data_IF_538320810135
#
_entry.id   IF_538320810135
#
_cell.length_a   1.000
_cell.length_b   1.000
_cell.length_c   1.000
_cell.angle_alpha   90.00
_cell.angle_beta   90.00
_cell.angle_gamma   90.00
#
_symmetry.space_group_name_H-M   'P 1'
#
loop_
_entity.id
_entity.type
_entity.pdbx_description
1 polymer ?
#
# COMPACT_ATOMS: atom_id res chain seq x y z
N UNK A 1 -14.46 -10.31 22.99
CA UNK A 1 -13.38 -11.13 22.35
C UNK A 1 -12.87 -12.37 23.61
N UNK A 2 -13.23 -13.44 22.20
CA UNK A 2 -12.64 -14.82 22.82
C UNK A 2 -11.01 -14.70 22.62
N UNK A 3 -10.93 -14.61 23.23
CA UNK A 3 -9.27 -15.34 23.93
C UNK A 3 -9.07 -16.61 23.93
N UNK A 4 -9.49 -17.56 22.66
CA UNK A 4 -8.99 -19.01 22.69
C UNK A 4 -7.79 -19.26 22.46
N UNK A 5 -6.55 -19.56 22.66
CA UNK A 5 -5.26 -20.19 22.39
C UNK A 5 -5.49 -20.74 21.44
N UNK A 6 -5.18 -20.24 20.31
CA UNK A 6 -5.23 -21.11 18.92
C UNK A 6 -4.10 -21.92 19.24
N UNK A 7 -4.12 -23.29 18.62
CA UNK A 7 -3.31 -24.85 18.92
C UNK A 7 -2.09 -24.35 17.55
N UNK A 8 -2.25 -23.86 16.74
CA UNK A 8 -1.81 -23.53 15.43
C UNK A 8 -0.86 -22.15 14.94
N UNK A 9 -0.31 -22.17 14.68
CA UNK A 9 0.60 -21.04 14.65
C UNK A 9 -0.07 -20.56 13.56
N UNK A 10 -0.01 -18.96 13.32
CA UNK A 10 -1.09 -18.50 12.66
C UNK A 10 0.23 -17.81 11.55
N UNK A 11 -0.25 -18.36 10.01
CA UNK A 11 0.49 -18.10 8.92
C UNK A 11 0.65 -17.06 8.75
N UNK A 12 1.91 -16.48 7.82
CA UNK A 12 2.22 -15.46 7.23
C UNK A 12 1.23 -14.56 6.26
N UNK A 13 0.50 -15.05 5.57
CA UNK A 13 -0.56 -14.44 4.67
C UNK A 13 -1.93 -14.21 5.48
N UNK A 14 -1.99 -14.22 6.81
CA UNK A 14 -3.00 -14.01 7.38
C UNK A 14 -2.74 -12.38 8.78
N UNK A 15 -1.24 -12.09 8.40
CA UNK A 15 -0.83 -11.33 9.07
C UNK A 15 -1.46 -9.84 8.74
N UNK A 16 -1.39 -9.09 9.77
CA UNK A 16 -1.89 -7.46 9.19
C UNK A 16 -1.53 -6.62 8.17
N UNK A 17 0.04 -6.88 8.41
CA UNK A 17 0.81 -6.64 7.50
C UNK A 17 0.62 -7.30 5.60
N UNK A 18 0.60 -8.19 5.83
CA UNK A 18 0.23 -9.29 4.63
C UNK A 18 -0.92 -8.70 3.84
N UNK A 19 -1.65 -8.29 4.87
CA UNK A 19 -3.16 -7.75 4.33
C UNK A 19 -3.04 -6.65 3.88
N UNK A 20 -2.65 -6.03 4.43
CA UNK A 20 -2.38 -4.55 4.10
C UNK A 20 -1.75 -4.75 2.71
N UNK A 21 -0.58 -5.22 2.66
CA UNK A 21 0.18 -5.08 1.36
C UNK A 21 -0.61 -5.80 0.24
N UNK A 22 -1.54 -6.30 0.21
CA UNK A 22 -2.41 -7.21 -0.67
C UNK A 22 -3.53 -6.01 -1.24
N UNK A 23 -4.04 -5.97 -0.35
CA UNK A 23 -4.96 -4.45 -0.37
C UNK A 23 -4.40 -3.57 -1.36
N UNK A 24 -3.22 -2.94 -1.23
CA UNK A 24 -2.34 -2.15 -1.60
C UNK A 24 -2.23 -2.18 -3.20
N UNK A 25 -1.50 -3.66 -3.76
CA UNK A 25 -1.71 -4.19 -5.01
C UNK A 25 -2.64 -4.39 -5.93
N UNK A 26 -3.84 -4.77 -5.37
CA UNK A 26 -5.26 -5.02 -5.58
C UNK A 26 -5.66 -3.66 -5.61
N UNK A 27 -5.76 -2.86 -5.09
CA UNK A 27 -5.85 -1.26 -5.39
C UNK A 27 -5.68 -0.96 -6.91
N UNK A 28 -4.14 -0.59 -7.07
CA UNK A 28 -3.60 -0.45 -7.93
C UNK A 28 -3.59 -0.61 -9.05
N UNK A 29 -4.38 -1.88 -9.42
CA UNK A 29 -4.84 -2.55 -10.96
C UNK A 29 -5.58 -1.33 -11.90
N UNK A 30 -4.69 -1.45 -13.00
CA UNK A 30 -3.75 -1.98 -13.80
C UNK A 30 -2.28 -1.77 -13.40
N UNK A 31 -2.14 -0.54 -12.85
CA UNK A 31 -0.62 -0.06 -12.68
C UNK A 31 0.32 -1.21 -11.37
N UNK A 32 1.12 -1.97 -11.98
CA UNK A 32 2.02 -2.43 -11.08
C UNK A 32 2.57 -1.70 -9.85
N UNK A 33 2.79 -2.37 -9.04
CA UNK A 33 3.82 -1.56 -8.35
C UNK A 33 5.02 -1.80 -8.45
N UNK A 34 5.97 -1.08 -8.69
CA UNK A 34 7.75 -1.45 -8.75
C UNK A 34 8.54 -1.30 -8.04
N UNK A 35 7.42 -0.05 -7.00
CA UNK A 35 8.22 -0.51 -5.28
C UNK A 35 7.68 0.44 -4.49
N UNK A 36 8.62 0.46 -3.13
CA UNK A 36 7.53 0.93 -1.75
C UNK A 36 8.61 1.29 -1.04
N UNK A 37 8.35 2.77 -0.64
CA UNK A 37 9.67 3.20 0.62
C UNK A 37 8.54 3.76 1.49
N UNK A 38 9.26 4.35 3.05
CA UNK A 38 8.70 4.27 4.10
C UNK A 38 9.08 5.39 4.23
N UNK A 39 8.66 6.89 4.05
CA UNK A 39 9.32 7.92 4.55
C UNK A 39 8.62 7.74 6.42
N UNK A 40 9.51 8.02 7.01
CA UNK A 40 9.80 8.51 8.80
C UNK A 40 9.62 10.11 8.69
N UNK A 41 8.97 10.46 9.52
CA UNK A 41 8.76 12.61 9.38
C UNK A 41 9.35 12.06 11.16
N UNK A 42 9.94 13.23 11.34
CA UNK A 42 10.52 13.95 12.55
C UNK A 42 9.47 13.64 14.12
N UNK A 43 8.27 13.99 13.61
CA UNK A 43 7.40 13.82 14.51
C UNK A 43 6.60 11.87 14.49
N UNK A 44 7.68 11.04 13.86
CA UNK A 44 7.16 9.84 13.50
C UNK A 44 6.09 9.36 13.16
N UNK A 45 5.20 9.98 12.62
CA UNK A 45 4.39 9.59 11.21
C UNK A 45 5.01 9.17 9.91
N UNK A 46 4.17 7.70 9.79
CA UNK A 46 5.19 7.34 8.76
C UNK A 46 4.17 7.92 7.38
N UNK A 47 4.82 7.81 6.43
CA UNK A 47 4.06 7.96 4.52
C UNK A 47 4.30 7.05 3.85
N UNK A 48 3.77 5.96 3.38
CA UNK A 48 3.85 5.11 2.45
C UNK A 48 4.25 5.74 0.93
N UNK A 49 4.96 6.00 0.27
CA UNK A 49 5.40 6.30 -1.14
C UNK A 49 5.58 5.09 -1.91
N UNK A 50 4.58 5.24 -2.77
CA UNK A 50 4.19 3.73 -3.78
C UNK A 50 4.84 4.46 -4.87
N UNK A 51 5.37 3.48 -5.53
CA UNK A 51 6.18 3.80 -7.45
C UNK A 51 5.45 3.01 -8.21
N UNK A 52 4.41 3.56 -8.47
CA UNK A 52 3.91 2.61 -9.73
C UNK A 52 4.59 2.32 -11.32
N UNK A 53 4.38 1.71 -12.07
CA UNK A 53 4.54 1.45 -13.55
C UNK A 53 4.17 2.66 -14.17
N UNK A 54 5.58 3.37 -15.17
CA UNK A 54 4.83 4.19 -15.79
C UNK A 54 4.32 4.41 -16.93
N UNK A 55 4.60 2.91 -17.04
CA UNK A 55 3.98 2.48 -18.99
C UNK A 55 1.97 2.78 -18.42
N UNK A 56 1.57 2.87 -17.23
CA UNK A 56 0.32 2.66 -17.34
C UNK A 56 -0.36 4.08 -16.45
N UNK A 57 0.46 5.24 -16.80
CA UNK A 57 0.23 6.59 -16.04
C UNK A 57 -0.87 7.29 -16.35
N UNK A 58 -0.99 7.00 -18.06
CA UNK A 58 -2.45 7.83 -18.29
C UNK A 58 -3.62 6.96 -18.18
N UNK A 59 -3.79 5.97 -17.92
CA UNK A 59 -5.07 5.08 -17.22
C UNK A 59 -5.43 4.96 -15.85
N UNK A 60 -4.03 5.60 -14.80
CA UNK A 60 -4.49 5.63 -13.41
C UNK A 60 -4.33 6.56 -12.83
N UNK A 61 -3.46 7.86 -13.53
CA UNK A 61 -3.13 9.17 -12.63
C UNK A 61 -4.75 9.60 -12.15
N UNK A 62 -5.44 9.66 -12.63
CA UNK A 62 -7.14 10.43 -12.65
C UNK A 62 -7.33 9.92 -11.41
N UNK A 63 -7.15 8.55 -10.70
CA UNK A 63 -7.46 7.62 -9.78
C UNK A 63 -6.61 7.65 -8.28
N UNK A 64 -5.64 8.51 -8.07
CA UNK A 64 -4.48 8.30 -7.61
C UNK A 64 -5.05 8.77 -5.94
N UNK A 65 -6.00 10.05 -6.54
CA UNK A 65 -6.34 10.69 -4.97
C UNK A 65 -7.57 9.21 -4.69
N UNK A 66 -8.08 8.89 -5.37
CA UNK A 66 -9.33 7.96 -4.91
C UNK A 66 -8.02 6.89 -4.20
N UNK A 67 -7.41 6.37 -4.73
CA UNK A 67 -6.71 5.30 -4.12
C UNK A 67 -6.07 5.69 -2.58
N UNK A 68 -5.89 6.72 -2.65
CA UNK A 68 -5.08 7.67 -0.90
C UNK A 68 -6.41 6.95 -0.58
N UNK A 69 -7.66 7.79 -0.56
CA UNK A 69 -8.77 7.92 0.26
C UNK A 69 -8.97 6.93 0.67
N UNK A 70 -9.43 5.83 -0.23
CA UNK A 70 -9.87 4.01 0.05
C UNK A 70 -9.16 3.18 1.04
N UNK A 71 -7.48 3.95 0.67
CA UNK A 71 -6.83 3.23 1.38
C UNK A 71 -6.50 3.89 2.82
N UNK A 72 -6.52 4.44 2.84
CA UNK A 72 -6.40 5.51 4.41
C UNK A 72 -7.65 4.69 4.87
N UNK A 73 -8.98 5.25 4.52
CA UNK A 73 -9.78 4.81 5.00
C UNK A 73 -10.08 3.11 5.52
N UNK A 74 -9.39 2.34 4.69
CA UNK A 74 -9.35 1.12 5.31
C UNK A 74 -8.31 0.29 6.37
N UNK A 75 -6.81 1.07 6.46
CA UNK A 75 -6.09 0.69 6.85
C UNK A 75 -5.62 1.88 8.30
N UNK A 76 -6.18 2.95 7.78
CA UNK A 76 -5.67 4.30 8.29
C UNK A 76 -4.07 4.84 8.36
N UNK A 77 -3.42 4.65 7.53
CA UNK A 77 -2.19 4.73 6.80
C UNK A 77 -2.53 5.92 5.97
N UNK A 78 -1.76 6.59 6.02
CA UNK A 78 -1.15 7.82 4.10
C UNK A 78 -0.29 6.91 3.50
N UNK A 79 -0.47 7.34 2.52
CA UNK A 79 -0.12 6.64 1.40
C UNK A 79 -0.50 8.00 0.05
N UNK A 80 1.11 7.88 -0.77
CA UNK A 80 1.46 8.60 -1.32
C UNK A 80 1.85 7.59 -2.89
N UNK A 81 1.42 7.93 -4.02
CA UNK A 81 1.52 7.32 -5.40
C UNK A 81 2.14 8.25 -6.19
N UNK A 82 3.30 7.87 -7.29
CA UNK A 82 4.05 8.41 -7.64
C UNK A 82 5.09 7.70 -8.80
N UNK A 83 5.04 8.25 -10.11
CA UNK A 83 5.40 7.86 -10.98
C UNK A 83 7.18 7.98 -11.20
N UNK A 84 7.73 6.86 -11.30
CA UNK A 84 9.91 7.32 -11.33
C UNK A 84 9.64 7.77 -12.37
N UNK A 85 10.91 9.10 -12.63
CA UNK A 85 10.95 9.55 -13.95
C UNK A 85 11.95 8.65 -14.51
N UNK A 86 12.58 8.05 -13.77
CA UNK A 86 14.02 7.07 -14.98
C UNK A 86 13.83 5.51 -14.03
N UNK A 87 13.83 4.72 -14.88
CA UNK A 87 14.32 3.02 -14.63
C UNK A 87 15.56 3.25 -15.26
N UNK A 88 16.64 2.86 -14.17
CA UNK A 88 18.05 2.35 -14.78
C UNK A 88 17.97 1.43 -15.50
#
# INVERSE_FOLDING_TARGET
>A
NSKRKNKQKRPRSRTLTAVHDAILEDLCFPAEIVGKRIRVKLDGSKIVKVHLDKSQQNNVEHKLDTFTSVYKKLTGKDVTFEFPEFVL
#
